data_IF_927333433909
#
_entry.id   IF_927333433909
#
_cell.length_a   1.000
_cell.length_b   1.000
_cell.length_c   1.000
_cell.angle_alpha   90.00
_cell.angle_beta   90.00
_cell.angle_gamma   90.00
#
_symmetry.space_group_name_H-M   'P 1'
#
loop_
_entity.id
_entity.type
_entity.pdbx_description
1 polymer ?
#
# COMPACT_ATOMS: atom_id res chain seq x y z
N UNK A 1 -37.04 19.46 -20.34
CA UNK A 1 -36.94 20.96 -20.11
C UNK A 1 -36.31 21.44 -18.92
N UNK A 2 -34.78 21.52 -19.08
CA UNK A 2 -34.26 22.48 -18.11
C UNK A 2 -33.05 22.70 -18.20
N UNK A 3 -32.81 23.81 -19.19
CA UNK A 3 -31.23 23.89 -19.46
C UNK A 3 -30.37 24.34 -18.66
N UNK A 4 -29.13 24.14 -18.33
CA UNK A 4 -28.18 24.96 -17.97
C UNK A 4 -26.89 25.51 -18.74
N UNK A 5 -26.79 26.62 -18.88
CA UNK A 5 -26.42 27.13 -19.38
C UNK A 5 -25.07 27.71 -18.83
N UNK A 6 -23.78 27.36 -19.18
CA UNK A 6 -22.61 28.00 -18.09
C UNK A 6 -22.20 29.33 -18.68
N UNK A 7 -21.64 30.38 -18.57
CA UNK A 7 -21.02 31.55 -19.42
C UNK A 7 -19.72 31.72 -19.53
N UNK A 8 -19.17 32.21 -20.53
CA UNK A 8 -17.74 32.26 -21.29
C UNK A 8 -17.91 34.00 -21.26
N UNK A 9 -16.61 33.97 -20.30
CA UNK A 9 -15.46 35.22 -20.12
C UNK A 9 -14.75 35.07 -18.45
N UNK A 10 -13.22 35.16 -18.75
CA UNK A 10 -12.89 35.99 -19.21
C UNK A 10 -11.63 35.62 -19.57
N UNK A 11 -10.59 35.74 -20.91
CA UNK A 11 -9.29 35.76 -21.28
C UNK A 11 -8.45 36.96 -20.67
N UNK A 12 -6.98 36.81 -20.84
CA UNK A 12 -6.29 37.29 -20.30
C UNK A 12 -5.22 38.40 -19.19
N UNK A 13 -4.87 38.16 -19.19
CA UNK A 13 -3.54 38.09 -17.86
C UNK A 13 -2.45 37.30 -18.13
N UNK A 14 -1.66 37.46 -19.09
CA UNK A 14 -0.52 36.83 -19.12
C UNK A 14 0.51 36.81 -20.34
N UNK A 15 0.39 37.74 -20.63
CA UNK A 15 1.32 38.65 -22.12
C UNK A 15 3.00 38.70 -21.20
N UNK A 16 3.47 38.52 -22.50
CA UNK A 16 4.97 38.78 -22.64
C UNK A 16 6.11 39.34 -21.55
N UNK A 17 6.91 37.68 -21.58
CA UNK A 17 8.35 37.64 -21.04
C UNK A 17 9.34 37.43 -22.05
N UNK A 18 9.88 38.01 -22.99
CA UNK A 18 10.75 38.31 -24.20
C UNK A 18 11.06 36.91 -24.68
N UNK A 19 11.40 36.18 -25.50
CA UNK A 19 12.25 35.76 -26.35
C UNK A 19 12.50 35.36 -27.67
N UNK A 20 13.34 36.92 -27.99
CA UNK A 20 14.24 37.25 -29.21
C UNK A 20 15.04 35.99 -29.28
N UNK A 21 15.25 34.91 -30.31
CA UNK A 21 16.07 35.50 -31.57
C UNK A 21 15.37 33.89 -32.01
N UNK A 22 15.46 33.61 -33.66
CA UNK A 22 15.75 32.84 -34.32
C UNK A 22 14.47 31.55 -34.74
N UNK A 23 13.65 31.95 -35.47
CA UNK A 23 13.20 31.10 -36.90
C UNK A 23 13.05 29.41 -35.91
N UNK A 24 11.70 29.25 -35.34
CA UNK A 24 11.02 27.89 -35.93
C UNK A 24 9.79 28.10 -35.03
N UNK A 25 8.96 29.07 -35.02
CA UNK A 25 7.49 29.01 -34.43
C UNK A 25 6.49 29.07 -35.06
N UNK A 26 6.63 28.88 -36.50
CA UNK A 26 5.84 28.45 -37.46
C UNK A 26 5.25 26.61 -37.54
N UNK A 27 5.95 25.98 -37.73
CA UNK A 27 5.52 24.67 -38.06
C UNK A 27 4.66 23.87 -36.47
N UNK A 28 5.25 24.09 -35.50
CA UNK A 28 4.85 23.53 -33.86
C UNK A 28 3.28 23.96 -33.43
N UNK A 29 3.34 25.53 -33.99
CA UNK A 29 2.22 26.39 -33.22
C UNK A 29 0.41 25.10 -34.39
N UNK A 30 1.29 25.20 -35.94
CA UNK A 30 0.23 24.58 -36.54
C UNK A 30 -0.10 23.10 -36.57
N UNK A 31 0.86 22.58 -36.14
CA UNK A 31 1.00 20.93 -35.42
C UNK A 31 -0.09 20.78 -34.11
N UNK A 32 0.39 21.58 -32.93
CA UNK A 32 -0.52 22.01 -31.73
C UNK A 32 -2.19 22.59 -32.03
N UNK A 33 -2.17 23.16 -33.07
CA UNK A 33 -3.59 23.57 -33.09
C UNK A 33 -4.44 21.82 -33.98
N UNK A 34 -3.58 21.61 -34.96
CA UNK A 34 -3.81 20.12 -35.75
C UNK A 34 -4.47 19.19 -34.78
N UNK A 35 -3.39 19.32 -33.74
CA UNK A 35 -3.44 18.11 -32.45
C UNK A 35 -5.03 18.21 -31.32
N UNK A 36 -5.03 19.81 -31.37
CA UNK A 36 -5.83 19.84 -30.71
C UNK A 36 -7.59 20.03 -31.52
N UNK A 37 -7.51 19.81 -32.89
CA UNK A 37 -8.84 19.81 -33.14
C UNK A 37 -9.14 18.56 -33.53
N UNK A 38 -8.23 17.56 -33.90
CA UNK A 38 -8.10 15.66 -34.39
C UNK A 38 -9.12 15.34 -33.11
N UNK A 39 -9.27 15.87 -31.89
CA UNK A 39 -9.63 15.28 -30.70
C UNK A 39 -11.19 15.38 -30.46
N UNK A 40 -11.34 16.07 -31.44
CA UNK A 40 -13.12 15.88 -32.08
C UNK A 40 -13.67 14.90 -32.72
N UNK A 41 -12.95 14.22 -33.34
CA UNK A 41 -13.17 13.45 -34.48
C UNK A 41 -13.23 11.48 -33.89
N UNK A 42 -13.19 11.94 -32.78
CA UNK A 42 -13.40 10.19 -31.85
C UNK A 42 -14.59 9.93 -32.08
N UNK A 43 -14.91 8.83 -32.44
CA UNK A 43 -16.04 7.79 -32.93
C UNK A 43 -16.79 7.47 -31.64
N UNK A 44 -18.21 7.60 -31.20
CA UNK A 44 -18.53 6.77 -29.92
C UNK A 44 -17.85 6.12 -29.18
N UNK A 45 -17.38 4.89 -29.68
CA UNK A 45 -16.41 3.67 -29.03
C UNK A 45 -15.32 4.29 -28.80
N UNK A 46 -14.36 5.82 -29.29
CA UNK A 46 -13.54 5.84 -28.75
C UNK A 46 -13.33 6.99 -27.17
N UNK A 47 -14.82 7.58 -27.27
CA UNK A 47 -14.82 8.34 -25.96
C UNK A 47 -15.71 7.82 -25.24
N UNK A 48 -16.41 6.42 -25.13
CA UNK A 48 -16.53 5.40 -24.38
C UNK A 48 -15.90 4.60 -24.00
N UNK A 49 -14.50 4.42 -25.06
CA UNK A 49 -12.99 4.14 -24.20
C UNK A 49 -12.27 4.93 -23.33
N UNK A 50 -12.56 6.23 -23.69
CA UNK A 50 -11.75 7.01 -22.88
C UNK A 50 -12.11 7.53 -21.36
N UNK A 51 -13.83 7.08 -21.28
CA UNK A 51 -14.68 7.16 -19.83
C UNK A 51 -14.21 6.52 -19.52
N UNK A 52 -14.34 5.00 -19.87
CA UNK A 52 -13.79 3.89 -19.24
C UNK A 52 -12.57 3.80 -18.72
N UNK A 53 -11.93 4.11 -19.38
CA UNK A 53 -9.84 4.52 -18.65
C UNK A 53 -10.67 5.86 -17.63
N UNK A 54 -11.11 6.53 -17.54
CA UNK A 54 -10.56 7.73 -16.51
C UNK A 54 -11.30 7.05 -15.27
N UNK A 55 -12.67 6.34 -15.98
CA UNK A 55 -13.31 5.52 -14.70
C UNK A 55 -12.56 4.51 -13.91
N UNK A 56 -11.50 3.69 -14.51
CA UNK A 56 -10.92 2.91 -14.02
C UNK A 56 -9.87 3.28 -13.20
N UNK A 57 -8.72 4.42 -13.69
CA UNK A 57 -7.97 5.02 -13.06
C UNK A 57 -8.28 5.58 -11.92
N UNK A 58 -9.50 6.20 -11.65
CA UNK A 58 -9.52 6.71 -10.21
C UNK A 58 -10.19 6.16 -9.58
N UNK A 59 -10.45 4.85 -9.54
CA UNK A 59 -10.99 4.14 -8.27
C UNK A 59 -10.11 2.53 -8.08
N UNK A 60 -8.73 2.95 -8.31
CA UNK A 60 -8.21 1.65 -7.92
C UNK A 60 -6.79 1.58 -7.05
N UNK A 61 -6.77 1.13 -5.94
CA UNK A 61 -5.34 1.63 -5.02
C UNK A 61 -4.76 0.63 -5.00
N UNK A 62 -3.99 -0.55 -5.95
CA UNK A 62 -3.71 -1.78 -6.01
C UNK A 62 -2.47 -1.63 -7.46
N UNK A 63 -1.72 -2.24 -7.35
CA UNK A 63 -0.75 -2.28 -8.51
C UNK A 63 -1.30 -3.39 -9.10
N UNK A 64 -1.21 -4.54 -8.74
CA UNK A 64 -1.95 -5.77 -9.24
C UNK A 64 -3.37 -5.57 -9.82
N UNK A 65 -4.08 -4.61 -9.69
CA UNK A 65 -5.71 -3.96 -9.79
C UNK A 65 -5.89 -3.34 -11.05
N UNK A 66 -4.47 -2.49 -10.77
CA UNK A 66 -4.15 -1.77 -12.41
C UNK A 66 -3.24 -2.72 -13.48
N UNK A 67 -2.62 -3.41 -13.17
CA UNK A 67 -2.16 -4.76 -14.36
C UNK A 67 -2.99 -5.51 -14.72
N UNK A 68 -3.92 -5.94 -14.07
CA UNK A 68 -5.06 -6.80 -14.49
C UNK A 68 -5.76 -6.29 -15.19
N UNK A 69 -6.49 -4.51 -15.11
CA UNK A 69 -7.12 -3.69 -16.06
C UNK A 69 -6.77 -3.47 -16.93
N UNK A 70 -4.98 -3.58 -17.37
CA UNK A 70 -4.26 -2.87 -18.46
C UNK A 70 -4.26 -4.18 -19.13
N UNK A 71 -4.56 -5.29 -18.96
CA UNK A 71 -4.73 -6.28 -19.46
C UNK A 71 -5.39 -6.23 -20.31
N UNK A 72 -6.76 -6.14 -19.52
CA UNK A 72 -8.09 -6.44 -20.21
C UNK A 72 -8.61 -5.25 -21.60
N UNK A 73 -7.72 -4.04 -20.96
CA UNK A 73 -8.10 -3.41 -22.26
C UNK A 73 -7.27 -3.58 -23.59
N UNK A 74 -6.10 -4.15 -23.33
CA UNK A 74 -5.12 -4.34 -24.56
C UNK A 74 -5.62 -5.43 -25.15
N UNK A 75 -6.19 -6.38 -24.74
CA UNK A 75 -7.06 -7.65 -24.89
C UNK A 75 -8.65 -7.38 -25.45
N UNK A 76 -9.13 -7.19 -24.99
CA UNK A 76 -10.41 -6.46 -25.28
C UNK A 76 -10.42 -5.79 -26.48
N UNK A 77 -10.08 -4.39 -26.51
CA UNK A 77 -10.31 -3.41 -26.98
C UNK A 77 -9.49 -3.43 -28.51
N UNK A 78 -7.96 -3.58 -27.93
CA UNK A 78 -6.78 -3.44 -29.05
C UNK A 78 -6.68 -5.05 -29.90
N UNK A 79 -7.11 -6.22 -29.59
CA UNK A 79 -7.09 -7.26 -30.17
C UNK A 79 -5.68 -7.64 -29.98
N UNK A 80 -4.80 -7.17 -28.74
CA UNK A 80 -3.43 -6.97 -28.37
C UNK A 80 -3.19 -8.54 -27.58
N UNK A 81 -2.74 -9.59 -28.23
CA UNK A 81 -2.77 -10.53 -27.71
C UNK A 81 -1.34 -11.32 -26.98
N UNK A 82 -0.40 -10.40 -27.29
CA UNK A 82 1.11 -9.98 -27.16
C UNK A 82 1.35 -9.16 -26.44
N UNK A 83 2.00 -9.25 -25.29
CA UNK A 83 2.12 -7.58 -24.41
C UNK A 83 3.23 -8.38 -23.61
N UNK A 84 4.46 -7.47 -23.07
CA UNK A 84 5.31 -7.14 -22.04
C UNK A 84 5.10 -6.25 -21.18
N UNK A 85 4.89 -5.85 -20.14
CA UNK A 85 4.95 -4.50 -19.29
C UNK A 85 6.33 -5.22 -18.32
N UNK A 86 6.77 -4.43 -18.44
CA UNK A 86 8.28 -4.06 -17.97
C UNK A 86 8.24 -2.67 -16.64
N UNK A 87 8.65 -2.96 -15.55
CA UNK A 87 8.21 -2.07 -14.62
C UNK A 87 9.98 -2.63 -13.68
N UNK A 88 10.36 -0.94 -13.16
CA UNK A 88 11.26 -1.19 -12.78
C UNK A 88 11.33 -2.49 -11.06
N UNK A 89 11.80 -3.00 -10.47
CA UNK A 89 12.32 -3.32 -9.13
C UNK A 89 11.76 -2.89 -7.82
N UNK A 90 11.63 -3.20 -7.07
CA UNK A 90 11.16 -2.05 -5.36
C UNK A 90 12.61 -1.59 -5.29
N UNK A 91 13.56 -2.11 -5.47
CA UNK A 91 14.90 -2.13 -4.76
C UNK A 91 16.36 -1.49 -5.97
N UNK A 92 15.68 -1.39 -7.56
CA UNK A 92 16.52 -1.38 -8.39
C UNK A 92 15.86 -0.78 -9.78
N UNK A 93 16.61 -0.26 -10.67
CA UNK A 93 16.73 0.67 -11.96
C UNK A 93 16.19 -0.46 -12.67
N UNK A 94 16.66 -1.98 -12.17
CA UNK A 94 16.28 -2.86 -13.05
C UNK A 94 15.04 -3.04 -13.81
N UNK A 95 14.68 -3.06 -14.93
CA UNK A 95 13.48 -3.59 -15.21
C UNK A 95 13.16 -4.80 -15.40
N UNK A 96 11.85 -5.56 -14.82
CA UNK A 96 11.45 -6.96 -15.10
C UNK A 96 10.15 -6.91 -15.58
N UNK A 97 9.68 -8.25 -15.88
CA UNK A 97 8.02 -8.12 -16.18
C UNK A 97 7.34 -8.42 -15.00
N UNK A 98 6.43 -7.44 -15.17
CA UNK A 98 5.53 -6.92 -14.39
C UNK A 98 4.32 -7.60 -14.98
N UNK A 99 4.02 -7.66 -15.85
CA UNK A 99 2.94 -8.48 -16.61
C UNK A 99 3.27 -9.17 -17.68
N UNK A 100 2.62 -10.03 -18.63
CA UNK A 100 2.51 -10.67 -20.11
C UNK A 100 1.88 -11.33 -20.57
N UNK A 101 1.35 -11.32 -21.95
CA UNK A 101 0.22 -11.78 -22.05
C UNK A 101 0.69 -12.72 -23.65
N UNK A 102 -0.04 -13.90 -23.75
CA UNK A 102 0.67 -14.58 -24.94
C UNK A 102 2.23 -15.01 -25.63
N UNK A 103 2.86 -14.86 -24.55
CA UNK A 103 4.38 -14.76 -24.39
C UNK A 103 4.69 -15.84 -23.38
N UNK A 104 5.86 -16.34 -23.81
CA UNK A 104 6.42 -17.40 -23.11
C UNK A 104 7.61 -16.54 -22.49
N UNK A 105 7.47 -16.48 -21.06
CA UNK A 105 8.43 -15.32 -19.86
C UNK A 105 9.28 -16.22 -19.47
N UNK A 106 9.25 -17.90 -19.03
CA UNK A 106 9.75 -18.61 -18.50
C UNK A 106 11.51 -18.51 -17.92
N UNK A 107 12.28 -18.29 -19.19
CA UNK A 107 13.57 -18.10 -19.56
C UNK A 107 14.11 -16.79 -19.35
N UNK A 108 13.27 -15.51 -19.16
CA UNK A 108 13.81 -14.23 -18.80
C UNK A 108 13.04 -13.86 -17.57
N UNK A 109 12.27 -14.40 -16.43
CA UNK A 109 11.65 -13.58 -15.03
C UNK A 109 12.31 -12.93 -14.20
N UNK A 110 13.87 -13.51 -14.52
CA UNK A 110 14.96 -13.36 -13.54
C UNK A 110 15.92 -12.29 -14.09
N UNK A 111 15.86 -12.18 -15.24
CA UNK A 111 16.92 -11.05 -16.45
C UNK A 111 16.38 -9.92 -16.18
N UNK A 112 17.80 -8.72 -16.11
CA UNK A 112 17.38 -7.20 -16.47
C UNK A 112 17.56 -7.27 -17.37
N UNK A 113 16.61 -6.23 -18.23
CA UNK A 113 16.12 -5.82 -19.58
C UNK A 113 16.64 -4.49 -20.06
N UNK A 114 17.71 -4.03 -20.24
CA UNK A 114 18.16 -2.97 -20.46
C UNK A 114 17.60 -2.12 -21.48
N UNK A 115 16.64 -1.05 -21.37
CA UNK A 115 16.08 -0.58 -22.41
C UNK A 115 16.30 1.07 -22.66
N UNK A 116 17.16 1.38 -21.76
CA UNK A 116 17.97 2.77 -21.19
C UNK A 116 17.68 4.21 -22.31
N UNK A 117 18.12 3.35 -23.62
CA UNK A 117 18.27 4.54 -25.10
C UNK A 117 16.70 4.57 -25.79
N UNK A 118 15.85 4.09 -25.19
CA UNK A 118 14.70 4.56 -25.92
C UNK A 118 13.23 5.04 -25.10
N UNK A 119 13.62 6.73 -25.27
CA UNK A 119 13.10 8.19 -24.11
C UNK A 119 11.70 8.33 -25.07
N UNK A 120 11.33 7.58 -25.87
CA UNK A 120 10.26 7.75 -26.87
C UNK A 120 9.63 6.81 -27.35
N UNK A 121 8.30 7.11 -27.96
CA UNK A 121 7.77 6.05 -28.62
C UNK A 121 8.23 5.70 -29.86
N UNK A 122 8.52 4.28 -30.15
CA UNK A 122 9.29 3.40 -30.80
C UNK A 122 8.20 2.44 -31.64
N UNK A 123 7.81 2.79 -33.04
CA UNK A 123 6.71 1.80 -34.05
C UNK A 123 8.28 1.08 -35.12
N UNK A 124 7.92 -0.14 -34.65
CA UNK A 124 8.64 -1.23 -35.48
C UNK A 124 7.21 -2.06 -36.77
N UNK A 125 7.23 -1.38 -38.51
CA UNK A 125 6.11 -2.02 -38.85
C UNK A 125 6.67 -3.41 -38.96
N UNK A 126 8.21 -4.25 -38.88
CA UNK A 126 8.38 -5.46 -38.89
C UNK A 126 9.51 -5.55 -37.66
N UNK A 127 9.15 -6.74 -36.20
CA UNK A 127 10.14 -7.23 -35.60
C UNK A 127 11.66 -7.46 -35.34
N UNK A 128 11.95 -7.80 -37.11
CA UNK A 128 13.20 -7.63 -37.62
C UNK A 128 14.08 -6.40 -37.14
N UNK A 129 13.14 -5.47 -37.73
CA UNK A 129 14.14 -3.99 -37.77
C UNK A 129 14.30 -3.39 -35.88
N UNK A 130 13.42 -4.41 -34.96
CA UNK A 130 13.69 -3.45 -33.10
C UNK A 130 15.41 -4.29 -32.87
N UNK A 131 15.95 -2.87 -32.16
CA UNK A 131 16.53 -2.93 -31.54
C UNK A 131 17.32 -3.75 -30.80
N UNK A 132 17.94 -4.51 -30.24
CA UNK A 132 18.40 -6.02 -29.70
C UNK A 132 17.89 -7.32 -29.42
N UNK A 133 18.61 -8.05 -29.47
CA UNK A 133 18.24 -9.33 -29.85
C UNK A 133 16.96 -10.42 -28.72
N UNK A 134 16.71 -9.21 -27.89
CA UNK A 134 15.69 -9.81 -27.00
C UNK A 134 14.55 -9.97 -27.23
N UNK A 135 14.04 -8.62 -27.86
CA UNK A 135 12.86 -8.49 -28.48
C UNK A 135 12.79 -9.89 -29.61
N UNK A 136 13.33 -10.53 -30.32
CA UNK A 136 13.65 -11.28 -31.25
C UNK A 136 13.73 -12.49 -31.14
N UNK A 137 14.10 -12.73 -29.56
CA UNK A 137 13.77 -13.75 -28.62
C UNK A 137 12.64 -14.39 -28.16
N UNK A 138 12.45 -12.91 -27.33
CA UNK A 138 10.61 -13.36 -26.90
C UNK A 138 9.16 -13.07 -27.47
N UNK A 139 9.50 -12.49 -29.21
CA UNK A 139 8.10 -11.91 -29.85
C UNK A 139 8.28 -12.97 -31.36
N UNK A 140 7.48 -13.63 -31.75
CA UNK A 140 8.01 -14.02 -33.33
C UNK A 140 8.40 -13.39 -33.74
N UNK A 141 9.99 -13.81 -34.53
CA UNK A 141 10.48 -12.98 -35.83
C UNK A 141 9.76 -12.32 -36.73
N UNK A 142 8.12 -12.66 -36.95
CA UNK A 142 7.01 -12.21 -38.14
C UNK A 142 6.14 -10.97 -37.01
N UNK A 143 6.15 -10.16 -37.90
CA UNK A 143 4.79 -9.09 -37.71
C UNK A 143 5.25 -7.90 -37.09
N UNK A 144 4.56 -7.08 -36.18
CA UNK A 144 5.29 -5.81 -35.59
C UNK A 144 4.79 -5.24 -34.04
N UNK A 145 5.85 -4.27 -34.31
CA UNK A 145 5.97 -3.98 -32.76
C UNK A 145 6.11 -2.76 -31.87
N UNK A 146 5.47 -2.19 -30.81
CA UNK A 146 5.47 -0.88 -30.63
C UNK A 146 6.25 -1.15 -29.14
N UNK A 147 6.63 -0.44 -28.91
CA UNK A 147 7.34 -0.24 -27.58
C UNK A 147 7.38 1.10 -27.16
N UNK A 148 6.71 1.51 -26.03
CA UNK A 148 5.81 2.87 -25.40
C UNK A 148 6.78 2.98 -24.19
N UNK A 149 7.45 3.69 -24.19
CA UNK A 149 8.27 3.64 -22.05
C UNK A 149 6.63 4.57 -21.58
N UNK A 150 7.08 4.55 -20.50
CA UNK A 150 5.89 4.45 -19.71
C UNK A 150 6.86 5.62 -18.17
N UNK A 151 5.92 6.93 -18.20
CA UNK A 151 6.44 8.26 -17.22
C UNK A 151 6.42 8.17 -16.31
N UNK A 152 6.76 8.65 -15.06
CA UNK A 152 6.18 9.33 -13.96
C UNK A 152 5.58 10.58 -13.74
N UNK A 153 5.59 11.19 -12.93
CA UNK A 153 5.27 12.47 -12.75
C UNK A 153 6.29 13.52 -13.05
N UNK A 154 7.53 12.57 -12.92
CA UNK A 154 8.79 13.80 -12.79
C UNK A 154 9.41 13.51 -13.89
N UNK A 155 8.94 12.62 -14.92
CA UNK A 155 9.36 12.86 -16.66
C UNK A 155 10.64 11.33 -16.62
N UNK A 156 10.32 10.95 -15.38
CA UNK A 156 11.84 9.70 -15.44
C UNK A 156 11.02 8.48 -15.96
N UNK A 157 11.96 7.51 -16.40
CA UNK A 157 11.00 6.37 -17.07
C UNK A 157 11.07 5.28 -15.80
N UNK A 158 9.31 5.44 -15.55
CA UNK A 158 9.21 4.55 -15.04
C UNK A 158 8.65 2.88 -15.27
N UNK A 159 8.78 2.49 -16.45
CA UNK A 159 8.73 1.16 -17.17
C UNK A 159 8.38 1.57 -18.66
N UNK A 160 7.96 -0.12 -19.27
CA UNK A 160 7.71 -0.08 -20.58
C UNK A 160 6.42 -0.86 -21.12
N UNK A 161 5.72 -0.80 -21.94
CA UNK A 161 4.65 -1.68 -22.34
C UNK A 161 5.22 -1.59 -23.95
N UNK A 162 5.69 -3.32 -24.06
CA UNK A 162 6.09 -3.78 -25.62
C UNK A 162 5.13 -4.17 -25.83
N UNK A 163 3.98 -4.04 -27.16
CA UNK A 163 3.23 -5.12 -27.69
C UNK A 163 3.37 -5.15 -29.29
N UNK A 164 3.10 -6.60 -29.71
CA UNK A 164 3.20 -7.03 -30.75
C UNK A 164 1.78 -7.71 -31.24
N UNK A 165 2.03 -7.72 -32.46
CA UNK A 165 1.01 -7.69 -33.66
C UNK A 165 1.71 -8.97 -34.45
N UNK A 166 0.92 -10.05 -34.81
CA UNK A 166 1.27 -11.09 -35.98
C UNK A 166 1.51 -10.75 -37.41
N UNK A 167 0.79 -9.11 -37.46
CA UNK A 167 0.80 -8.63 -38.96
C UNK A 167 2.06 -7.63 -39.18
N UNK A 168 2.53 -7.81 -40.45
CA UNK A 168 3.88 -6.32 -41.02
C UNK A 168 2.60 -5.68 -41.05
N UNK A 169 3.52 -4.36 -40.37
CA UNK A 169 2.79 -2.89 -40.47
C UNK A 169 1.55 -2.95 -40.07
N UNK A 170 1.40 -3.84 -38.64
CA UNK A 170 -0.10 -3.94 -38.03
C UNK A 170 -0.48 -2.83 -37.02
N UNK A 171 -0.13 -2.04 -36.79
CA UNK A 171 -0.47 -0.88 -35.67
C UNK A 171 -0.71 0.47 -36.78
N UNK A 172 -1.87 0.80 -36.65
CA UNK A 172 -2.04 2.31 -37.31
C UNK A 172 -1.82 3.73 -36.40
N UNK A 173 -1.49 4.58 -36.62
CA UNK A 173 -1.11 5.78 -36.34
C UNK A 173 -1.96 6.18 -34.82
N UNK A 174 -3.82 5.76 -34.93
CA UNK A 174 -4.23 6.09 -34.13
C UNK A 174 -4.24 5.12 -32.76
N UNK A 175 -3.85 3.83 -33.33
CA UNK A 175 -3.44 3.10 -31.85
C UNK A 175 -2.63 3.16 -31.51
N UNK A 176 -1.20 3.59 -32.00
CA UNK A 176 -0.33 4.07 -31.61
C UNK A 176 0.22 5.56 -30.28
N UNK A 177 -1.06 6.05 -31.25
CA UNK A 177 -1.35 7.56 -29.96
C UNK A 177 -2.69 6.97 -29.03
N UNK A 178 -2.87 5.83 -28.74
CA UNK A 178 -4.01 5.55 -27.83
C UNK A 178 -3.51 4.88 -26.74
N UNK A 179 -2.21 3.80 -27.07
CA UNK A 179 -1.02 3.27 -26.41
C UNK A 179 -0.30 4.24 -25.63
N UNK A 180 0.13 5.02 -26.44
CA UNK A 180 1.14 5.95 -25.66
C UNK A 180 0.18 6.78 -24.69
N UNK A 181 -1.38 6.83 -25.09
CA UNK A 181 -2.26 8.13 -24.27
C UNK A 181 -2.50 7.07 -22.78
N UNK A 182 -2.67 5.90 -23.18
CA UNK A 182 -2.94 4.88 -21.94
C UNK A 182 -1.97 4.53 -21.21
N UNK A 183 -0.30 4.78 -20.93
CA UNK A 183 0.90 4.59 -20.85
C UNK A 183 1.38 5.68 -20.13
N UNK A 184 0.78 7.02 -20.63
CA UNK A 184 0.94 8.52 -20.00
C UNK A 184 0.21 8.34 -18.57
N UNK A 185 -1.15 7.95 -18.89
CA UNK A 185 -2.19 8.13 -17.55
C UNK A 185 -1.47 6.88 -16.47
N UNK A 186 -1.09 5.92 -16.71
CA UNK A 186 -0.53 4.77 -16.18
C UNK A 186 0.78 5.26 -15.45
N UNK A 187 1.40 5.69 -16.14
CA UNK A 187 2.64 6.61 -15.32
C UNK A 187 2.21 7.49 -14.15
N UNK A 188 1.38 8.18 -14.37
CA UNK A 188 1.14 8.82 -13.69
C UNK A 188 0.62 8.47 -12.13
N UNK A 189 -0.41 7.50 -12.64
CA UNK A 189 -1.14 6.70 -11.36
C UNK A 189 -0.18 5.94 -10.45
N UNK A 190 1.13 5.22 -11.22
CA UNK A 190 2.32 4.51 -10.58
C UNK A 190 2.57 5.57 -9.57
N UNK A 191 2.80 7.02 -10.41
CA UNK A 191 3.67 7.66 -9.67
C UNK A 191 2.79 7.88 -8.08
N UNK A 192 1.44 8.03 -8.41
CA UNK A 192 0.35 8.40 -7.23
C UNK A 192 0.22 7.65 -6.10
N UNK A 193 0.57 6.02 -6.78
CA UNK A 193 0.75 4.93 -5.54
C UNK A 193 2.09 4.87 -4.85
N UNK A 194 3.01 4.89 -5.98
CA UNK A 194 4.52 5.52 -5.04
C UNK A 194 4.50 6.29 -3.61
N UNK A 195 3.67 7.90 -4.35
CA UNK A 195 3.83 8.89 -3.38
C UNK A 195 3.13 8.27 -2.09
N UNK A 196 2.01 7.85 -2.34
CA UNK A 196 0.96 7.79 -1.38
C UNK A 196 1.81 6.24 -0.59
N UNK A 197 2.31 5.32 -1.38
CA UNK A 197 2.85 4.39 -0.16
C UNK A 197 4.21 5.14 0.53
N UNK A 198 4.88 6.55 0.30
CA UNK A 198 6.00 6.81 0.85
C UNK A 198 5.27 7.66 1.83
N UNK A 199 4.02 8.40 1.36
CA UNK A 199 3.64 8.73 3.08
C UNK A 199 2.82 7.97 3.60
N UNK A 200 2.51 6.54 3.54
CA UNK A 200 1.88 5.83 4.29
C UNK A 200 3.37 5.41 5.08
N UNK A 201 4.37 5.03 4.69
CA UNK A 201 5.52 4.83 5.00
C UNK A 201 5.90 5.65 5.95
N UNK A 202 5.78 6.97 5.61
CA UNK A 202 5.64 8.12 6.61
C UNK A 202 5.48 8.42 7.72
N UNK A 203 4.07 7.64 7.65
CA UNK A 203 2.87 7.75 8.61
C UNK A 203 2.48 6.36 9.53
N UNK A 204 4.20 5.44 9.31
CA UNK A 204 4.34 4.16 10.58
C UNK A 204 4.10 4.49 11.69
N UNK A 205 5.02 5.69 12.09
CA UNK A 205 5.20 5.61 13.73
C UNK A 205 3.66 6.71 14.26
N UNK A 206 3.74 6.08 15.68
CA UNK A 206 3.01 7.39 16.44
C UNK A 206 3.97 8.42 17.11
N UNK A 207 3.44 9.59 16.66
CA UNK A 207 4.40 10.96 16.95
C UNK A 207 4.38 11.57 18.55
N UNK A 208 4.28 10.62 18.94
CA UNK A 208 4.53 10.83 20.47
C UNK A 208 5.30 9.87 21.47
N UNK A 209 4.66 8.74 21.15
CA UNK A 209 6.22 7.40 21.41
C UNK A 209 6.86 6.50 20.61
N UNK A 210 6.64 7.40 19.13
CA UNK A 210 8.01 6.86 18.03
C UNK A 210 7.91 5.12 17.85
N UNK A 211 6.70 4.53 18.07
CA UNK A 211 7.08 3.35 18.20
C UNK A 211 5.92 2.84 17.31
N UNK A 212 5.83 2.20 15.98
CA UNK A 212 4.67 1.64 15.04
C UNK A 212 3.03 2.35 15.63
N UNK A 213 2.17 2.82 15.04
CA UNK A 213 1.15 2.97 14.99
C UNK A 213 0.04 1.56 14.54
N UNK A 214 -1.11 1.97 15.06
CA UNK A 214 -2.34 0.97 14.46
C UNK A 214 -2.26 0.51 12.96
N UNK A 215 -2.32 1.19 12.15
CA UNK A 215 -2.51 0.76 10.85
C UNK A 215 -1.08 -0.24 10.16
N UNK A 216 0.11 0.57 11.22
CA UNK A 216 1.74 -0.50 11.04
C UNK A 216 1.31 -2.13 11.20
N UNK A 217 0.36 -1.66 12.83
CA UNK A 217 0.12 -2.86 13.30
C UNK A 217 -0.86 -3.91 12.69
N UNK A 218 -1.75 -3.67 12.26
CA UNK A 218 -2.89 -4.01 11.38
C UNK A 218 -2.17 -5.15 10.33
N UNK A 219 -1.20 -4.01 9.11
CA UNK A 219 -0.27 -5.08 8.48
C UNK A 219 0.67 -5.97 8.78
N UNK A 220 1.06 -5.68 10.02
CA UNK A 220 2.21 -6.25 10.73
C UNK A 220 1.55 -7.66 11.08
N UNK A 221 0.31 -7.97 11.45
CA UNK A 221 -0.08 -8.58 12.11
C UNK A 221 -0.42 -9.66 10.88
N UNK A 222 -1.13 -9.79 9.61
CA UNK A 222 -1.53 -10.05 8.70
C UNK A 222 -0.30 -11.00 8.25
N UNK A 223 1.10 -10.17 7.82
CA UNK A 223 1.62 -10.92 7.23
C UNK A 223 2.83 -11.70 8.66
N UNK A 224 2.26 -11.69 10.24
CA UNK A 224 2.90 -12.72 10.85
C UNK A 224 1.92 -13.94 10.73
N UNK A 225 0.91 -13.97 10.58
CA UNK A 225 -0.24 -14.85 10.84
C UNK A 225 -0.02 -15.70 9.09
N UNK A 226 0.33 -15.22 8.10
CA UNK A 226 0.41 -16.10 6.90
C UNK A 226 1.85 -16.51 7.06
N UNK A 227 2.98 -15.83 7.68
CA UNK A 227 4.31 -16.31 8.25
C UNK A 227 3.99 -17.44 9.08
N UNK A 228 2.73 -17.49 9.94
CA UNK A 228 2.75 -18.20 11.19
C UNK A 228 2.39 -19.91 10.24
N UNK A 229 1.35 -19.33 9.84
CA UNK A 229 0.31 -20.95 8.92
C UNK A 229 1.23 -21.29 7.94
N UNK A 230 2.29 -20.61 7.47
CA UNK A 230 3.27 -21.24 5.85
C UNK A 230 4.05 -22.21 6.73
N UNK A 231 4.69 -22.07 7.80
CA UNK A 231 5.39 -22.35 8.72
C UNK A 231 5.13 -23.21 9.85
N UNK A 232 4.05 -23.17 9.84
CA UNK A 232 3.23 -24.39 11.15
C UNK A 232 3.87 -23.51 12.45
N UNK A 233 3.90 -22.48 12.88
CA UNK A 233 4.45 -22.03 14.11
C UNK A 233 3.29 -21.18 14.84
N UNK A 234 3.39 -21.00 15.98
CA UNK A 234 2.74 -20.65 16.54
C UNK A 234 2.51 -18.79 16.77
N UNK A 235 1.23 -18.09 17.11
CA UNK A 235 1.64 -16.77 16.75
C UNK A 235 0.46 -16.29 18.65
N UNK A 236 1.05 -15.49 19.43
CA UNK A 236 0.41 -14.91 20.48
C UNK A 236 0.43 -13.01 20.25
N UNK A 237 -1.05 -12.62 19.99
CA UNK A 237 -1.61 -11.24 20.48
C UNK A 237 -1.80 -10.92 21.92
N UNK A 238 -1.03 -9.75 22.07
CA UNK A 238 -1.42 -9.04 23.12
C UNK A 238 -2.24 -7.35 23.09
N UNK A 239 -3.26 -7.34 23.63
CA UNK A 239 -3.40 -5.61 23.79
C UNK A 239 -3.58 -5.24 25.51
N UNK A 240 -3.06 -4.10 25.58
CA UNK A 240 -2.37 -3.98 26.44
C UNK A 240 -3.15 -2.58 27.04
N UNK A 241 -3.43 -2.10 27.83
CA UNK A 241 -4.12 -0.72 28.47
C UNK A 241 -4.08 -0.33 29.35
N UNK A 242 -3.25 0.99 29.69
CA UNK A 242 -3.01 1.38 30.90
C UNK A 242 -4.39 2.28 31.89
N UNK A 243 -4.44 1.26 32.81
CA UNK A 243 -5.74 1.42 34.10
C UNK A 243 -5.90 2.30 34.51
N UNK A 244 -6.71 3.26 34.09
CA UNK A 244 -7.39 4.83 34.77
C UNK A 244 -6.29 5.79 34.25
N UNK A 245 -6.00 5.63 33.19
CA UNK A 245 -5.37 7.02 32.43
C UNK A 245 -6.02 8.33 32.63
N UNK A 246 -7.17 8.16 31.67
CA UNK A 246 -8.17 9.35 32.40
C UNK A 246 -7.84 9.95 33.49
N UNK A 247 -8.17 9.10 34.88
CA UNK A 247 -8.15 9.77 35.85
C UNK A 247 -6.51 10.76 36.78
N UNK A 248 -5.36 9.64 35.70
CA UNK A 248 -4.10 10.20 35.84
C UNK A 248 -3.85 11.57 34.91
N UNK A 249 -4.52 11.82 34.37
CA UNK A 249 -4.60 12.90 33.16
C UNK A 249 -4.93 13.85 33.45
N UNK A 250 -6.76 13.84 34.08
CA UNK A 250 -7.17 15.00 34.69
C UNK A 250 -6.49 15.22 36.33
N UNK A 251 -5.84 14.21 36.80
CA UNK A 251 -5.26 14.64 38.18
C UNK A 251 -3.97 15.72 37.84
N UNK A 252 -3.33 14.86 36.91
CA UNK A 252 -1.64 15.66 36.89
C UNK A 252 -1.66 16.50 35.36
N UNK A 253 -2.73 16.32 34.96
CA UNK A 253 -2.74 17.31 33.06
C UNK A 253 -1.59 16.41 32.10
N UNK A 254 -2.34 16.80 30.87
CA UNK A 254 -1.77 15.82 29.67
C UNK A 254 -0.43 15.50 29.75
N UNK A 255 0.29 16.49 30.19
CA UNK A 255 1.79 16.44 29.74
C UNK A 255 2.62 15.61 30.60
N UNK A 256 2.22 15.10 31.91
CA UNK A 256 2.50 13.85 32.47
C UNK A 256 1.95 12.71 32.04
N UNK A 257 0.91 12.87 31.53
CA UNK A 257 0.10 11.81 30.84
C UNK A 257 1.37 11.20 29.23
N UNK A 258 1.64 12.63 28.65
CA UNK A 258 2.50 11.94 27.52
C UNK A 258 3.87 11.43 28.20
N UNK A 259 4.38 11.88 29.51
CA UNK A 259 5.94 11.35 29.33
C UNK A 259 5.15 10.04 30.62
N UNK A 260 4.20 9.71 31.22
CA UNK A 260 4.21 8.31 31.58
C UNK A 260 3.62 7.26 29.99
N UNK A 261 3.05 7.64 28.93
CA UNK A 261 2.95 6.94 27.36
C UNK A 261 4.34 6.30 27.19
N UNK A 262 5.47 7.81 27.21
CA UNK A 262 6.47 7.16 26.38
C UNK A 262 7.19 6.20 27.49
N UNK A 263 7.26 6.86 28.82
CA UNK A 263 7.91 5.66 30.08
C UNK A 263 7.39 4.52 29.85
N UNK A 264 5.76 4.05 29.85
CA UNK A 264 5.10 2.94 29.60
C UNK A 264 6.02 2.12 28.26
N UNK A 265 6.14 2.93 27.03
CA UNK A 265 6.77 2.20 26.09
C UNK A 265 7.79 1.70 26.40
N UNK A 266 9.13 2.70 26.76
CA UNK A 266 10.68 2.05 27.04
C UNK A 266 10.44 1.11 28.05
N UNK A 267 9.17 0.63 29.22
CA UNK A 267 8.98 -0.39 30.15
C UNK A 267 8.77 -1.48 29.32
N UNK A 268 7.92 -1.76 28.49
CA UNK A 268 7.13 -2.09 27.77
C UNK A 268 8.29 -3.47 26.54
N UNK A 269 9.03 -2.07 25.49
CA UNK A 269 10.27 -2.59 24.70
C UNK A 269 11.61 -3.13 25.63
N UNK A 270 12.15 -2.97 26.89
CA UNK A 270 12.94 -3.28 27.61
C UNK A 270 12.32 -4.80 27.90
N UNK A 271 11.17 -5.47 28.08
CA UNK A 271 11.04 -6.59 28.39
C UNK A 271 10.48 -7.54 27.06
N UNK A 272 10.47 -6.88 26.20
CA UNK A 272 10.31 -8.06 24.82
C UNK A 272 11.57 -7.91 24.13
N UNK A 273 11.28 -8.86 23.45
CA UNK A 273 12.92 -9.86 22.84
C UNK A 273 13.00 -8.92 20.89
N UNK A 274 13.83 -9.35 20.78
CA UNK A 274 14.23 -9.08 19.42
C UNK A 274 13.13 -10.18 18.69
N UNK A 275 12.39 -9.25 17.48
CA UNK A 275 11.42 -9.76 16.87
C UNK A 275 10.06 -9.69 17.52
N UNK A 276 9.49 -9.42 18.83
CA UNK A 276 8.48 -8.77 19.03
C UNK A 276 8.01 -7.59 18.38
N UNK A 277 6.63 -7.16 18.23
CA UNK A 277 6.44 -6.49 17.77
C UNK A 277 5.79 -5.49 18.41
N UNK A 278 6.25 -4.13 18.94
CA UNK A 278 5.15 -3.16 19.79
C UNK A 278 4.36 -1.88 18.99
N UNK A 279 3.41 -1.45 18.85
CA UNK A 279 2.92 -0.75 18.16
C UNK A 279 1.71 0.09 19.28
N UNK A 280 1.46 1.60 19.24
CA UNK A 280 0.50 1.92 19.72
C UNK A 280 -0.67 1.97 18.73
N UNK A 281 -1.99 1.49 19.78
CA UNK A 281 -3.11 1.06 19.01
C UNK A 281 -4.46 1.89 19.06
N UNK A 282 -4.29 3.04 20.09
CA UNK A 282 -5.00 3.73 20.51
C UNK A 282 -4.30 4.90 21.85
N UNK A 283 -5.62 5.98 22.48
CA UNK A 283 -4.62 6.65 23.07
C UNK A 283 -3.61 6.48 24.31
N UNK A 284 -4.19 5.09 24.93
CA UNK A 284 -3.80 4.73 26.22
C UNK A 284 -3.12 3.01 25.85
N UNK A 285 -3.80 2.27 24.49
CA UNK A 285 -3.73 1.03 24.21
C UNK A 285 -2.60 0.97 23.24
N UNK A 286 -2.31 -0.19 23.95
CA UNK A 286 -0.76 -1.22 22.94
C UNK A 286 -1.29 -2.38 22.37
N UNK A 287 -0.36 -2.90 21.14
CA UNK A 287 -0.66 -4.00 21.19
C UNK A 287 0.78 -4.36 20.50
N UNK A 288 0.37 -5.82 20.61
CA UNK A 288 1.98 -7.05 21.02
C UNK A 288 1.80 -7.84 20.13
N UNK A 289 2.37 -7.79 18.95
CA UNK A 289 2.69 -9.59 18.68
C UNK A 289 4.19 -10.08 18.87
N UNK A 290 3.94 -11.80 19.36
CA UNK A 290 4.68 -12.40 19.53
C UNK A 290 5.07 -13.13 18.50
N UNK A 291 5.39 -13.33 17.55
CA UNK A 291 5.82 -14.14 16.32
C UNK A 291 6.65 -15.78 17.42
N UNK A 292 6.19 -16.75 16.53
CA UNK A 292 6.63 -18.10 17.46
C UNK A 292 6.42 -18.32 18.50
N UNK A 293 5.84 -18.08 19.16
CA UNK A 293 5.30 -18.00 20.64
C UNK A 293 3.77 -18.48 20.94
N UNK A 294 3.78 -19.77 21.63
CA UNK A 294 2.34 -20.37 21.97
C UNK A 294 1.48 -19.96 23.77
N UNK A 295 0.54 -19.88 23.41
CA UNK A 295 -0.63 -19.38 23.79
C UNK A 295 0.00 -18.81 25.62
N UNK A 296 0.35 -20.65 26.42
CA UNK A 296 1.30 -20.39 27.52
C UNK A 296 2.57 -19.70 27.70
N UNK A 297 3.28 -19.62 26.90
CA UNK A 297 4.52 -18.36 26.49
C UNK A 297 3.89 -17.15 26.39
N UNK A 298 3.00 -16.79 25.75
CA UNK A 298 2.66 -15.57 25.34
C UNK A 298 1.80 -14.63 26.85
N UNK A 299 1.07 -15.77 27.73
CA UNK A 299 0.56 -15.60 28.91
C UNK A 299 1.83 -14.92 29.72
N UNK A 300 3.01 -15.85 29.85
CA UNK A 300 4.00 -15.90 30.96
C UNK A 300 5.11 -14.27 30.65
N UNK A 301 4.85 -13.66 29.22
CA UNK A 301 5.60 -12.56 28.65
C UNK A 301 4.25 -11.33 28.79
N UNK A 302 2.96 -11.49 28.78
CA UNK A 302 2.04 -10.99 28.92
C UNK A 302 2.25 -10.63 31.00
N UNK A 303 2.08 -11.43 31.34
CA UNK A 303 2.88 -11.25 32.87
C UNK A 303 3.59 -10.84 33.54
N UNK A 304 4.64 -10.60 32.92
CA UNK A 304 5.99 -10.19 32.83
C UNK A 304 5.94 -8.40 32.47
N UNK A 305 5.53 -8.02 31.32
CA UNK A 305 5.07 -6.92 31.19
C UNK A 305 4.21 -6.00 32.60
N UNK A 306 2.79 -7.07 32.45
CA UNK A 306 2.30 -6.26 34.15
C UNK A 306 2.97 -6.04 34.77
N UNK A 307 3.69 -7.18 35.21
CA UNK A 307 4.66 -6.70 36.85
C UNK A 307 5.88 -5.71 36.68
N UNK A 308 6.00 -5.98 35.16
CA UNK A 308 7.38 -4.76 34.45
C UNK A 308 6.84 -3.25 34.77
N UNK A 309 5.70 -2.75 34.20
CA UNK A 309 5.04 -1.77 34.64
C UNK A 309 4.16 -1.36 36.40
N UNK A 310 3.92 -2.38 37.33
CA UNK A 310 3.53 -2.45 38.46
C UNK A 310 4.40 -2.15 39.02
N UNK A 311 5.97 -2.54 38.86
CA UNK A 311 6.50 -2.01 39.52
C UNK A 311 7.45 -0.68 39.62
N UNK A 312 7.22 -0.28 38.27
CA UNK A 312 7.95 0.63 37.73
C UNK A 312 7.03 1.80 38.75
N UNK A 313 8.48 2.91 39.29
CA UNK A 313 8.18 4.03 39.83
C UNK A 313 8.43 4.95 38.54
N UNK A 314 7.36 5.48 38.96
CA UNK A 314 6.51 6.68 37.64
C UNK A 314 7.01 8.15 38.46
N UNK A 315 7.90 8.50 38.55
CA UNK A 315 8.29 10.03 38.81
C UNK A 315 7.93 11.08 37.95
N UNK A 316 7.10 11.45 38.18
CA UNK A 316 6.23 13.07 37.39
C UNK A 316 7.23 14.20 37.76
N UNK A 317 7.67 14.42 38.83
CA UNK A 317 8.73 15.41 39.26
C UNK A 317 9.40 14.93 40.24
N UNK A 318 10.80 16.06 40.82
CA UNK A 318 11.66 15.61 41.15
C UNK A 318 11.36 15.64 42.69
N UNK A 319 9.88 16.43 43.42
CA UNK A 319 9.21 16.71 44.37
C UNK A 319 8.05 15.39 45.11
N UNK A 320 7.85 14.25 44.12
CA UNK A 320 6.65 14.03 44.20
C UNK A 320 6.78 12.43 44.32
N UNK A 321 5.96 11.88 45.52
CA UNK A 321 6.35 10.53 45.69
C UNK A 321 6.25 9.41 44.09
N UNK A 322 6.72 8.40 44.41
CA UNK A 322 6.46 7.10 42.67
C UNK A 322 4.96 7.33 42.74
N UNK A 323 4.30 7.29 41.58
CA UNK A 323 3.18 7.07 41.33
C UNK A 323 3.21 6.14 40.54
N UNK A 324 1.76 5.20 40.96
CA UNK A 324 1.36 3.89 40.37
C UNK A 324 0.55 3.50 39.39
N UNK A 325 1.40 3.51 38.57
CA UNK A 325 0.16 3.20 37.03
C UNK A 325 0.10 1.61 36.63
N UNK A 326 -0.68 1.19 36.83
CA UNK A 326 -1.01 -0.40 36.37
C UNK A 326 -1.47 -0.66 35.07
N UNK A 327 -0.92 -1.76 33.99
CA UNK A 327 -2.17 -2.30 32.81
C UNK A 327 -2.45 -3.56 32.90
N UNK A 328 -3.59 -3.43 32.31
CA UNK A 328 -4.44 -4.58 32.07
C UNK A 328 -3.98 -4.95 30.86
N UNK A 329 -4.16 -6.48 30.05
CA UNK A 329 -3.58 -7.13 29.22
C UNK A 329 -4.82 -8.51 28.86
N UNK A 330 -4.68 -8.20 27.60
CA UNK A 330 -5.42 -9.27 27.17
C UNK A 330 -4.81 -10.35 26.11
N UNK A 331 -5.22 -11.26 25.77
CA UNK A 331 -4.23 -12.52 25.20
C UNK A 331 -4.97 -13.12 24.32
N UNK A 332 -4.64 -13.52 22.91
CA UNK A 332 -5.18 -14.58 22.27
C UNK A 332 -4.04 -15.27 21.04
N UNK A 333 -4.35 -16.49 20.87
CA UNK A 333 -3.34 -17.09 19.90
C UNK A 333 -3.83 -17.67 19.16
N UNK A 334 -2.95 -17.76 17.63
CA UNK A 334 -2.93 -18.60 16.64
C UNK A 334 -2.16 -20.08 16.96
N UNK A 335 -2.55 -21.41 16.51
CA UNK A 335 -4.17 -21.61 16.03
C UNK A 335 -4.69 -22.26 17.32
N UNK A 336 -4.62 -21.59 18.31
CA UNK A 336 -4.97 -22.41 19.30
C UNK A 336 -6.53 -21.52 20.08
N UNK A 337 -6.61 -20.67 19.80
CA UNK A 337 -8.00 -19.53 20.06
C UNK A 337 -8.82 -19.43 18.45
N UNK A 338 -7.65 -18.64 17.41
CA UNK A 338 -8.29 -18.36 16.15
C UNK A 338 -7.52 -18.59 15.19
N UNK A 339 -8.01 -19.01 14.09
CA UNK A 339 -7.19 -18.71 12.52
C UNK A 339 -6.93 -17.22 11.96
N UNK A 340 -8.18 -16.50 12.00
CA UNK A 340 -8.38 -15.33 11.19
C UNK A 340 -7.81 -14.39 12.17
N UNK A 341 -7.36 -12.91 11.42
CA UNK A 341 -6.70 -12.23 12.27
C UNK A 341 -7.90 -11.06 13.06
N UNK A 342 -8.97 -10.57 12.29
CA UNK A 342 -9.98 -10.24 12.62
C UNK A 342 -10.88 -10.75 14.04
N UNK A 343 -11.07 -12.01 13.75
CA UNK A 343 -11.20 -12.57 14.90
C UNK A 343 -10.29 -12.81 16.34
N UNK A 344 -8.85 -13.20 15.56
CA UNK A 344 -7.82 -12.99 17.12
C UNK A 344 -8.04 -11.38 17.97
N UNK A 345 -8.18 -10.32 16.97
CA UNK A 345 -8.36 -8.71 17.02
C UNK A 345 -9.37 -9.17 17.94
N UNK A 346 -10.82 -9.62 17.69
CA UNK A 346 -12.00 -9.22 19.11
C UNK A 346 -11.88 -10.09 20.00
N UNK A 347 -11.41 -11.56 20.01
CA UNK A 347 -10.88 -11.87 21.27
C UNK A 347 -9.87 -11.47 22.12
N UNK A 348 -8.59 -10.68 21.69
CA UNK A 348 -7.93 -10.06 22.42
C UNK A 348 -8.86 -9.04 22.96
N UNK A 349 -9.12 -8.34 22.43
CA UNK A 349 -10.05 -7.46 22.83
C UNK A 349 -11.29 -7.25 24.24
N UNK A 350 -12.06 -9.01 23.85
CA UNK A 350 -12.71 -9.01 25.00
C UNK A 350 -12.14 -9.56 26.00
N UNK A 351 -11.15 -10.62 26.15
CA UNK A 351 -9.89 -10.81 27.27
C UNK A 351 -9.04 -9.35 27.95
N UNK A 352 -9.19 -8.30 27.20
CA UNK A 352 -8.88 -6.93 27.80
C UNK A 352 -10.11 -6.61 28.79
N UNK A 353 -11.61 -6.25 27.99
CA UNK A 353 -12.20 -6.17 28.37
C UNK A 353 -13.00 -6.75 30.01
N UNK A 354 -12.75 -7.71 30.28
CA UNK A 354 -12.63 -9.22 30.99
C UNK A 354 -11.49 -8.65 31.72
N UNK A 355 -10.12 -8.54 31.56
CA UNK A 355 -9.27 -8.05 32.67
C UNK A 355 -9.98 -6.95 32.85
N UNK A 356 -9.99 -5.73 33.00
CA UNK A 356 -10.50 -4.16 32.97
C UNK A 356 -11.63 -4.85 34.12
N UNK A 357 -12.59 -5.30 33.80
CA UNK A 357 -13.84 -5.71 34.63
C UNK A 357 -13.70 -6.64 35.75
N UNK A 358 -12.80 -7.13 36.09
CA UNK A 358 -12.20 -8.28 36.84
C UNK A 358 -11.20 -7.85 37.89
N UNK A 359 -11.01 -6.56 38.12
CA UNK A 359 -10.58 -5.78 39.20
C UNK A 359 -8.83 -5.16 38.46
N UNK A 360 -8.78 -4.88 37.20
CA UNK A 360 -7.65 -4.60 36.04
C UNK A 360 -6.22 -5.18 36.96
N UNK A 361 -5.10 -4.59 36.25
CA UNK A 361 -3.69 -4.93 36.80
C UNK A 361 -3.58 -6.15 36.85
N UNK A 362 -4.25 -7.11 35.37
CA UNK A 362 -4.05 -8.25 35.34
C UNK A 362 -3.95 -8.99 33.65
N UNK A 363 -3.65 -9.99 33.49
CA UNK A 363 -3.87 -10.44 32.59
C UNK A 363 -4.64 -11.85 32.12
N UNK A 364 -5.40 -11.47 31.08
CA UNK A 364 -6.28 -12.60 30.69
C UNK A 364 -6.10 -13.39 29.12
N UNK A 365 -6.87 -14.43 29.17
CA UNK A 365 -7.12 -14.75 27.48
C UNK A 365 -8.40 -15.30 27.41
N UNK A 366 -8.81 -15.42 26.30
CA UNK A 366 -10.22 -15.99 25.76
C UNK A 366 -11.02 -16.94 26.04
N UNK A 367 -10.24 -17.77 26.89
CA UNK A 367 -10.37 -18.94 27.14
C UNK A 367 -11.31 -19.00 29.20
N UNK A 368 -11.29 -17.73 29.42
CA UNK A 368 -11.49 -17.64 30.73
C UNK A 368 -12.89 -17.18 30.50
N UNK A 369 -13.52 -16.14 29.29
CA UNK A 369 -14.55 -15.22 28.97
C UNK A 369 -15.56 -16.27 28.45
N UNK A 370 -15.31 -17.51 27.72
CA UNK A 370 -15.89 -18.43 27.19
C UNK A 370 -16.30 -19.63 28.75
N UNK A 371 -15.35 -19.69 29.45
CA UNK A 371 -15.97 -20.74 30.47
C UNK A 371 -16.84 -20.07 31.39
N UNK A 372 -16.95 -18.88 31.30
CA UNK A 372 -17.92 -18.18 32.81
C UNK A 372 -18.85 -17.84 32.32
N UNK A 373 -19.53 -17.64 30.72
CA UNK A 373 -20.47 -17.45 30.41
C UNK A 373 -21.31 -18.79 29.38
N UNK A 374 -20.58 -20.12 29.82
CA UNK A 374 -21.18 -21.51 29.91
C UNK A 374 -21.58 -21.75 31.20
N UNK A 375 -20.78 -20.79 32.60
CA UNK A 375 -21.28 -21.24 34.00
C UNK A 375 -22.52 -20.91 34.30
N UNK A 376 -23.18 -19.34 33.78
CA UNK A 376 -24.18 -18.28 34.03
C UNK A 376 -25.24 -18.91 33.47
N UNK A 377 -25.17 -19.64 31.90
CA UNK A 377 -25.96 -20.54 31.70
C UNK A 377 -26.77 -21.62 31.74
N UNK A 378 -25.90 -22.43 32.52
CA UNK A 378 -25.97 -23.08 33.24
C UNK A 378 -26.52 -23.30 34.61
N UNK A 379 -26.93 -22.35 35.29
CA UNK A 379 -27.28 -21.28 36.57
C UNK A 379 -28.62 -21.25 36.57
N UNK A 380 -28.92 -20.73 35.03
CA UNK A 380 -30.58 -20.16 34.47
C UNK A 380 -31.25 -21.49 33.99
N UNK A 381 -31.00 -22.54 33.55
CA UNK A 381 -31.37 -23.79 33.40
C UNK A 381 -31.64 -24.71 34.26
#
# INVERSE_FOLDING_TARGET
MKNFQIPFRQRNELSDLDFKNGEDKNQSNVSRRLWETEIFKLDEQHVRYLYELFSVFTATFSQTSVLKKVKKILNSYLRIERFLLLLPDQNSTDLRVAAASGINITSFLRQSINLDKINEPKYYPNVLRSPGVLFKRIFPVSGSLVIEPIFDSSREIAGYLVVHRNELDGFTEKEQLFLHKLMSHMGQMLGKLREFEKIEQQSRTDSLTQIPNRRYFDNQLDIEIERARRYKHSLTVLMIDIDHFKKYNDKYGHQFGDIALKNVVHCLHSHLKDGDFLARYGGEEFMVILPETAKKQGLQVAEKLRKAVEKSSWRGSKNESAHKLTISIGAASLPEDSNDSAELIRMVDDALYWAKSHGRNRTDDFAVVGKENKKLSVIES
#
